data_IF_050389235640
#
_entry.id   IF_050389235640
#
_cell.length_a   1.000
_cell.length_b   1.000
_cell.length_c   1.000
_cell.angle_alpha   90.00
_cell.angle_beta   90.00
_cell.angle_gamma   90.00
#
_symmetry.space_group_name_H-M   'P 1'
#
loop_
_entity.id
_entity.type
_entity.pdbx_description
1 polymer ?
#
# COMPACT_ATOMS: atom_id res chain seq x y z
N UNK A 1 32.25 66.03 6.38
CA UNK A 1 32.98 65.17 6.48
C UNK A 1 32.60 63.34 7.63
N UNK A 2 31.84 63.88 8.28
CA UNK A 2 31.21 63.00 9.34
C UNK A 2 29.87 61.95 8.96
N UNK A 3 29.67 62.51 7.87
CA UNK A 3 27.95 62.35 7.58
C UNK A 3 28.44 61.10 6.28
N UNK A 4 29.38 61.22 5.48
CA UNK A 4 29.79 60.53 4.43
C UNK A 4 30.21 58.93 4.67
N UNK A 5 31.51 59.01 5.83
CA UNK A 5 31.81 57.91 6.70
C UNK A 5 30.90 57.03 7.26
N UNK A 6 29.59 57.09 7.41
CA UNK A 6 28.66 56.78 8.35
C UNK A 6 27.65 55.89 7.54
N UNK A 7 27.57 56.68 5.96
CA UNK A 7 26.75 55.75 4.94
C UNK A 7 27.47 54.68 4.50
N UNK A 8 28.72 54.70 4.44
CA UNK A 8 29.87 53.82 3.89
C UNK A 8 29.95 52.80 4.58
N UNK A 9 29.44 53.47 6.38
CA UNK A 9 29.28 51.48 6.88
C UNK A 9 28.13 51.22 7.20
N UNK A 10 27.05 51.48 7.02
CA UNK A 10 26.32 51.02 6.47
C UNK A 10 25.58 50.32 5.70
N UNK A 11 26.43 50.64 4.72
CA UNK A 11 26.04 49.76 3.16
C UNK A 11 26.96 48.52 3.53
N UNK A 12 28.13 48.54 4.15
CA UNK A 12 29.18 47.25 4.29
C UNK A 12 28.52 46.39 5.33
N UNK A 13 27.89 47.02 5.89
CA UNK A 13 27.03 46.18 7.24
C UNK A 13 25.87 45.40 6.35
N UNK A 14 25.19 46.11 6.03
CA UNK A 14 23.82 45.81 5.15
C UNK A 14 24.08 44.32 3.53
N UNK A 15 25.19 44.72 3.14
CA UNK A 15 26.50 44.09 2.31
C UNK A 15 26.90 43.03 3.23
N UNK A 16 27.24 42.67 4.22
CA UNK A 16 27.72 41.97 4.86
C UNK A 16 26.57 40.57 5.61
N UNK A 17 25.63 41.19 6.05
CA UNK A 17 24.39 41.02 6.65
C UNK A 17 23.40 40.38 5.06
N UNK A 18 23.55 40.48 4.07
CA UNK A 18 23.28 40.21 2.95
C UNK A 18 23.93 38.86 2.64
N UNK A 19 25.24 39.12 2.49
CA UNK A 19 25.83 37.72 2.54
C UNK A 19 26.03 36.75 3.64
N UNK A 20 26.07 37.31 4.81
CA UNK A 20 25.44 35.96 5.86
C UNK A 20 24.17 35.18 5.49
N UNK A 21 22.90 36.36 5.37
CA UNK A 21 22.00 35.69 4.84
C UNK A 21 22.30 34.75 3.67
N UNK A 22 22.32 35.31 2.90
CA UNK A 22 22.90 34.00 1.86
C UNK A 22 23.72 33.12 1.85
N UNK A 23 24.17 32.91 2.78
CA UNK A 23 25.44 31.11 2.97
C UNK A 23 24.32 30.65 4.22
N UNK A 24 23.42 31.39 4.84
CA UNK A 24 22.35 30.73 5.53
C UNK A 24 21.36 29.75 5.16
N UNK A 25 20.88 30.07 3.62
CA UNK A 25 20.08 29.38 3.20
C UNK A 25 20.88 28.03 2.84
N UNK A 26 19.96 27.09 3.47
CA UNK A 26 20.28 25.36 3.42
C UNK A 26 19.31 25.37 2.29
N UNK A 27 20.51 25.14 1.26
CA UNK A 27 19.84 24.29 -0.59
C UNK A 27 19.33 23.39 0.10
N UNK A 28 18.32 22.67 0.08
CA UNK A 28 17.40 21.88 0.09
C UNK A 28 17.31 21.62 -1.49
N UNK A 29 18.12 20.80 -1.96
CA UNK A 29 18.38 20.45 -3.68
C UNK A 29 17.64 19.48 -4.00
N UNK A 30 16.21 19.31 -3.54
CA UNK A 30 15.14 18.14 -4.61
C UNK A 30 15.75 17.62 -5.67
N UNK A 31 15.86 16.71 -6.06
CA UNK A 31 16.64 16.17 -6.99
C UNK A 31 15.29 15.64 -7.93
N UNK A 32 15.57 15.17 -9.22
CA UNK A 32 14.12 14.69 -9.90
C UNK A 32 14.79 13.24 -9.82
N UNK A 33 13.51 12.13 -9.83
CA UNK A 33 14.31 11.07 -9.84
C UNK A 33 13.28 10.32 -11.23
N UNK A 34 13.43 10.52 -12.37
CA UNK A 34 13.08 9.85 -13.29
C UNK A 34 12.93 8.05 -13.38
N UNK A 35 11.58 7.63 -13.86
CA UNK A 35 11.57 6.32 -13.91
C UNK A 35 10.82 6.10 -15.04
N UNK A 36 11.19 4.80 -15.73
CA UNK A 36 10.77 4.67 -17.30
C UNK A 36 9.88 2.99 -17.12
N UNK A 37 8.80 2.95 -17.09
CA UNK A 37 7.86 1.51 -16.78
C UNK A 37 7.32 1.48 -18.01
N UNK A 38 6.89 0.15 -17.97
CA UNK A 38 6.38 -0.51 -19.46
C UNK A 38 5.63 -1.33 -18.07
N UNK A 39 4.32 -1.52 -18.24
CA UNK A 39 3.26 -2.52 -17.95
C UNK A 39 2.86 -3.36 -18.80
N UNK A 40 2.71 -4.34 -18.87
CA UNK A 40 2.53 -5.35 -19.96
C UNK A 40 2.28 -7.16 -18.61
N UNK A 41 1.43 -8.07 -19.44
CA UNK A 41 1.36 -8.91 -19.18
C UNK A 41 2.13 -10.45 -19.20
N UNK A 42 2.68 -11.10 -18.78
CA UNK A 42 3.60 -12.48 -18.72
C UNK A 42 2.95 -13.09 -17.50
N UNK A 43 3.68 -14.69 -17.63
CA UNK A 43 3.45 -15.89 -17.22
C UNK A 43 4.45 -15.55 -15.83
N UNK A 44 3.92 -15.80 -14.47
CA UNK A 44 4.77 -16.23 -13.80
C UNK A 44 4.27 -17.02 -12.52
N UNK A 45 5.13 -17.25 -11.70
CA UNK A 45 5.05 -18.35 -10.90
C UNK A 45 5.24 -17.85 -9.21
N UNK A 46 4.36 -17.22 -8.61
CA UNK A 46 4.75 -16.51 -7.30
C UNK A 46 4.95 -17.49 -6.36
N UNK A 47 3.89 -18.61 -6.04
CA UNK A 47 3.50 -19.58 -5.55
C UNK A 47 3.61 -20.88 -6.05
N UNK A 48 4.25 -20.82 -6.91
CA UNK A 48 4.39 -22.18 -7.89
C UNK A 48 3.16 -22.67 -9.30
N UNK A 49 2.10 -21.79 -8.62
CA UNK A 49 0.96 -21.79 -10.10
C UNK A 49 1.12 -20.77 -11.14
N UNK A 50 1.58 -21.51 -12.12
CA UNK A 50 1.59 -20.38 -13.57
C UNK A 50 0.16 -19.39 -13.64
N UNK A 51 0.26 -18.67 -13.58
CA UNK A 51 -0.76 -17.61 -14.58
C UNK A 51 -0.84 -16.42 -14.97
N UNK A 52 -0.97 -15.55 -16.17
CA UNK A 52 -0.77 -14.43 -16.23
C UNK A 52 -0.80 -13.52 -15.12
N UNK A 53 0.14 -12.84 -15.09
CA UNK A 53 0.49 -11.59 -14.21
C UNK A 53 0.81 -10.34 -14.75
N UNK A 54 0.68 -9.29 -13.93
CA UNK A 54 0.62 -7.66 -14.42
C UNK A 54 1.75 -7.47 -14.01
N UNK A 55 2.95 -7.13 -14.32
CA UNK A 55 4.60 -6.58 -14.79
C UNK A 55 4.71 -5.66 -14.83
N UNK A 56 5.98 -4.70 -13.93
CA UNK A 56 5.98 -3.41 -14.01
C UNK A 56 7.71 -3.73 -14.58
N UNK A 57 8.17 -3.47 -16.20
CA UNK A 57 9.44 -4.05 -17.02
C UNK A 57 9.58 -4.84 -16.25
N UNK A 58 9.10 -6.34 -16.86
CA UNK A 58 9.33 -8.15 -16.11
C UNK A 58 9.33 -8.19 -14.77
N UNK A 59 8.82 -7.21 -14.13
CA UNK A 59 8.85 -7.69 -12.45
C UNK A 59 7.52 -7.52 -11.66
N UNK A 60 7.28 -8.63 -10.60
CA UNK A 60 6.11 -8.26 -9.88
C UNK A 60 6.66 -9.02 -8.23
N UNK A 61 6.86 -8.19 -6.84
CA UNK A 61 6.56 -6.94 -6.90
C UNK A 61 6.92 -6.04 -8.02
N UNK A 62 6.85 -4.91 -8.55
CA UNK A 62 7.43 -3.80 -9.01
C UNK A 62 8.84 -3.33 -8.61
N UNK A 63 9.40 -2.11 -9.31
CA UNK A 63 10.95 -1.61 -8.93
C UNK A 63 10.41 -0.60 -7.89
N UNK A 64 11.20 -0.86 -6.87
CA UNK A 64 11.03 0.02 -6.21
C UNK A 64 11.05 1.33 -5.89
N UNK A 65 11.17 2.45 -6.13
CA UNK A 65 11.31 3.89 -6.26
C UNK A 65 12.10 4.18 -4.65
N UNK A 66 13.25 4.96 -5.18
CA UNK A 66 13.75 4.93 -4.20
C UNK A 66 14.25 6.49 -4.22
N UNK A 67 13.82 7.29 -3.05
CA UNK A 67 13.47 9.12 -3.36
C UNK A 67 14.13 9.62 -2.37
N UNK A 68 14.62 10.46 -1.89
CA UNK A 68 14.84 11.65 -0.39
C UNK A 68 13.53 12.51 -0.92
N UNK A 69 13.34 13.11 0.73
CA UNK A 69 12.41 13.95 0.85
C UNK A 69 12.93 15.46 0.23
N UNK A 70 11.52 15.73 -0.55
CA UNK A 70 11.36 17.20 -0.93
C UNK A 70 12.09 16.39 -2.58
N UNK A 71 12.42 15.39 -3.09
CA UNK A 71 12.77 14.67 -4.69
C UNK A 71 11.55 14.95 -5.03
N UNK A 72 11.83 15.21 -6.28
CA UNK A 72 10.15 15.36 -7.24
C UNK A 72 10.72 13.90 -8.05
N UNK A 73 9.54 13.18 -8.27
CA UNK A 73 9.33 11.75 -8.65
C UNK A 73 8.60 11.94 -10.03
N UNK A 74 9.37 11.13 -10.99
CA UNK A 74 8.49 11.22 -12.22
C UNK A 74 8.75 9.89 -12.89
N UNK A 75 7.54 9.59 -13.08
CA UNK A 75 7.33 7.82 -13.45
C UNK A 75 6.42 8.39 -15.60
N UNK A 76 7.49 7.88 -16.29
CA UNK A 76 7.15 7.78 -17.42
C UNK A 76 6.27 6.08 -17.72
N UNK A 77 5.09 6.24 -18.19
CA UNK A 77 4.25 4.88 -17.61
C UNK A 77 3.77 4.67 -18.92
N UNK A 78 4.23 3.67 -19.82
CA UNK A 78 3.30 3.23 -21.32
C UNK A 78 2.45 2.02 -20.46
N UNK A 79 1.56 1.44 -21.16
CA UNK A 79 0.57 0.83 -20.82
C UNK A 79 0.58 -0.09 -22.21
N UNK A 80 1.01 -0.95 -21.99
CA UNK A 80 1.54 -2.07 -22.78
C UNK A 80 0.75 -3.48 -22.61
N UNK A 81 -0.26 -3.42 -22.23
CA UNK A 81 -1.47 -4.63 -22.36
C UNK A 81 -2.34 -4.37 -23.47
N UNK A 82 -2.75 -5.04 -23.27
CA UNK A 82 -3.45 -5.32 -24.79
C UNK A 82 -4.69 -4.73 -25.39
N UNK A 83 -6.12 -4.92 -24.21
CA UNK A 83 -7.19 -4.32 -24.14
C UNK A 83 -7.78 -4.01 -22.67
N UNK A 84 -6.93 -3.54 -22.37
CA UNK A 84 -6.75 -2.96 -20.34
C UNK A 84 -6.19 -1.48 -20.72
N UNK A 85 -7.12 -0.92 -19.57
CA UNK A 85 -6.56 0.40 -19.56
C UNK A 85 -5.56 0.30 -18.20
N UNK A 86 -5.29 0.93 -17.36
CA UNK A 86 -4.23 1.63 -16.61
C UNK A 86 -4.02 2.62 -15.84
N UNK A 87 -4.29 2.44 -14.25
CA UNK A 87 -3.88 3.56 -13.35
C UNK A 87 -3.27 3.25 -12.44
N UNK A 88 -1.95 4.13 -11.94
CA UNK A 88 -1.44 3.60 -10.93
C UNK A 88 -0.92 5.11 -9.53
N UNK A 89 -2.18 4.44 -8.79
CA UNK A 89 -2.02 5.24 -7.54
C UNK A 89 -0.67 5.03 -6.38
N UNK A 90 -0.31 6.57 -5.89
CA UNK A 90 0.52 6.37 -4.88
C UNK A 90 0.26 6.26 -3.22
N UNK A 91 -0.03 5.70 -3.32
CA UNK A 91 -0.43 5.29 -1.51
C UNK A 91 0.45 5.87 -0.79
N UNK A 92 -0.23 6.81 0.12
CA UNK A 92 0.44 7.79 0.92
C UNK A 92 1.19 8.86 0.69
N UNK A 93 1.45 8.95 -0.67
CA UNK A 93 1.59 10.56 -0.96
C UNK A 93 0.37 11.15 -1.29
N UNK A 94 1.13 12.61 -0.49
CA UNK A 94 -0.24 13.49 -0.50
C UNK A 94 -0.35 14.44 -1.91
N UNK A 95 -0.47 14.32 -2.53
CA UNK A 95 -0.20 14.50 -3.78
C UNK A 95 -0.55 16.94 -3.73
N UNK A 96 -0.28 17.23 -3.02
CA UNK A 96 -0.01 17.91 -2.68
C UNK A 96 0.59 19.14 -4.19
N UNK A 97 -0.42 20.17 -5.08
CA UNK A 97 -0.25 20.75 -6.10
C UNK A 97 0.21 20.13 -7.26
N UNK A 98 -0.21 18.34 -7.08
CA UNK A 98 -0.26 17.72 -8.15
C UNK A 98 -1.46 16.97 -8.11
N UNK A 99 -2.87 17.11 -7.70
CA UNK A 99 -3.81 15.94 -7.89
C UNK A 99 -4.15 15.32 -8.87
N UNK A 100 -3.75 15.70 -10.15
CA UNK A 100 -4.11 15.08 -11.15
C UNK A 100 -2.91 13.77 -11.42
N UNK A 101 -1.89 13.60 -10.69
CA UNK A 101 -0.82 12.38 -10.39
C UNK A 101 -1.39 11.35 -9.19
N UNK A 102 -2.57 11.82 -8.84
CA UNK A 102 -2.61 10.50 -7.61
C UNK A 102 -3.33 9.43 -8.16
N UNK A 103 -3.47 9.16 -9.70
CA UNK A 103 -3.75 8.05 -10.34
C UNK A 103 -5.22 7.09 -10.07
N UNK A 104 -6.05 7.84 -9.55
CA UNK A 104 -7.56 7.18 -9.35
C UNK A 104 -8.17 7.36 -10.41
N UNK A 105 -8.48 6.55 -11.13
CA UNK A 105 -9.30 6.21 -12.08
C UNK A 105 -10.67 6.23 -11.74
N UNK A 106 -11.79 7.66 -13.44
CA UNK A 106 -12.98 8.25 -12.54
C UNK A 106 -12.78 9.21 -11.27
N UNK A 107 -12.18 9.74 -10.32
CA UNK A 107 -11.89 10.71 -9.74
C UNK A 107 -10.52 11.56 -10.22
N UNK A 108 -9.20 11.39 -10.00
CA UNK A 108 -8.39 12.16 -10.42
C UNK A 108 -7.81 12.23 -12.01
N UNK A 109 -8.34 11.15 -12.81
CA UNK A 109 -7.83 11.24 -14.17
C UNK A 109 -8.75 10.30 -15.13
N UNK A 110 -8.90 10.31 -16.11
CA UNK A 110 -8.71 8.91 -17.22
C UNK A 110 -7.93 7.85 -16.92
N UNK A 111 -8.19 7.17 -17.48
CA UNK A 111 -7.39 5.85 -17.42
C UNK A 111 -6.31 6.10 -18.80
N UNK A 112 -4.98 4.96 -18.45
CA UNK A 112 -4.27 5.17 -19.31
C UNK A 112 -4.76 3.90 -19.96
N UNK A 113 -4.51 4.61 -21.74
CA UNK A 113 -5.54 3.45 -22.51
C UNK A 113 -4.35 2.49 -23.09
N UNK A 114 -4.44 1.74 -23.80
CA UNK A 114 -3.53 0.62 -24.57
C UNK A 114 -2.96 1.01 -25.26
N UNK A 115 -1.65 1.07 -25.15
CA UNK A 115 -0.41 1.41 -26.30
C UNK A 115 0.12 2.82 -25.70
N UNK A 116 -0.63 3.77 -24.78
CA UNK A 116 -0.75 5.10 -24.38
C UNK A 116 0.69 5.33 -23.49
N UNK A 117 1.06 6.51 -23.19
CA UNK A 117 2.29 6.61 -22.34
C UNK A 117 1.27 8.40 -21.15
N UNK A 118 1.87 7.92 -20.09
CA UNK A 118 1.25 8.74 -19.47
C UNK A 118 2.73 9.19 -18.20
N UNK A 119 2.38 10.70 -17.76
CA UNK A 119 3.75 11.10 -16.92
C UNK A 119 3.40 11.18 -15.93
N UNK A 120 3.52 10.60 -14.71
CA UNK A 120 3.02 11.00 -13.33
C UNK A 120 4.58 12.01 -13.33
N UNK A 121 4.07 13.24 -12.15
CA UNK A 121 4.84 13.96 -11.53
C UNK A 121 4.43 14.32 -10.58
N UNK A 122 4.99 14.10 -8.99
CA UNK A 122 5.39 14.52 -7.83
C UNK A 122 5.74 14.73 -7.04
N UNK A 123 5.83 15.06 -5.95
CA UNK A 123 6.97 15.61 -4.61
C UNK A 123 6.73 15.07 -4.16
N UNK A 124 7.94 14.35 -3.13
CA UNK A 124 7.42 13.05 -2.55
C UNK A 124 8.13 14.15 -1.02
N UNK A 125 7.46 15.22 -0.05
CA UNK A 125 7.10 15.85 0.65
C UNK A 125 7.41 15.08 1.95
N UNK A 126 7.53 13.74 2.59
CA UNK A 126 7.43 13.35 3.46
C UNK A 126 8.47 12.00 3.68
N UNK A 127 9.38 11.77 4.63
CA UNK A 127 10.25 10.40 4.61
C UNK A 127 9.14 9.29 5.19
N UNK A 128 9.74 8.04 4.83
CA UNK A 128 8.78 7.07 5.44
C UNK A 128 8.55 5.89 4.12
N UNK A 129 7.93 5.20 4.60
CA UNK A 129 7.39 4.40 3.75
C UNK A 129 6.50 4.01 3.39
N UNK A 130 6.22 4.06 1.89
CA UNK A 130 4.82 4.21 0.97
C UNK A 130 4.98 2.97 -0.20
N UNK A 131 3.76 2.95 -0.80
CA UNK A 131 3.19 2.17 -1.51
C UNK A 131 3.04 3.05 -3.05
N UNK A 132 3.24 2.09 -4.00
CA UNK A 132 2.30 2.32 -5.04
C UNK A 132 1.61 0.82 -5.76
N UNK A 133 0.00 0.76 -6.30
CA UNK A 133 -0.53 -0.13 -7.23
C UNK A 133 -1.56 0.83 -7.98
N UNK A 134 -1.75 -0.65 -8.87
CA UNK A 134 -2.99 -0.16 -9.90
C UNK A 134 -4.08 0.25 -9.01
N UNK A 135 -4.87 1.63 -9.70
CA UNK A 135 -6.01 1.71 -8.91
C UNK A 135 -7.22 1.38 -9.95
N UNK A 136 -7.19 0.99 -10.96
CA UNK A 136 -8.15 0.40 -12.07
C UNK A 136 -8.72 -1.19 -11.90
N UNK A 137 -9.63 -1.05 -11.64
CA UNK A 137 -10.79 -2.26 -11.41
C UNK A 137 -9.91 -3.41 -9.97
N UNK A 138 -9.60 -4.32 -10.29
CA UNK A 138 -8.82 -5.16 -9.30
C UNK A 138 -7.50 -5.68 -9.68
N UNK A 139 -6.95 -4.80 -10.46
CA UNK A 139 -5.68 -4.92 -11.56
C UNK A 139 -4.63 -5.25 -9.98
N UNK A 140 -4.62 -4.50 -9.28
CA UNK A 140 -3.49 -4.54 -8.17
C UNK A 140 -3.12 -6.09 -7.76
N UNK A 141 -4.33 -6.41 -7.57
CA UNK A 141 -4.09 -8.35 -6.83
C UNK A 141 -3.49 -9.39 -8.11
N UNK A 142 -3.56 -8.79 -9.31
CA UNK A 142 -2.86 -9.74 -10.50
C UNK A 142 -1.47 -9.31 -10.53
N UNK A 143 -0.48 -8.37 -9.67
CA UNK A 143 0.52 -8.10 -9.52
C UNK A 143 0.67 -6.66 -9.78
N UNK A 144 0.62 -5.97 -10.22
CA UNK A 144 0.81 -4.69 -10.36
C UNK A 144 0.37 -3.55 -9.26
N UNK A 145 1.88 -3.83 -8.28
CA UNK A 145 2.31 -3.47 -7.07
C UNK A 145 3.57 -3.22 -6.51
N UNK A 146 4.06 -1.79 -5.95
CA UNK A 146 5.16 -2.29 -5.22
C UNK A 146 5.61 -1.10 -4.30
N UNK A 147 7.11 -1.14 -3.46
CA UNK A 147 7.16 0.09 -2.81
C UNK A 147 7.50 1.16 -3.41
N UNK A 148 7.57 2.49 -2.31
CA UNK A 148 7.99 3.96 -2.39
C UNK A 148 8.95 4.22 -0.99
N UNK A 149 10.42 3.76 -1.55
CA UNK A 149 10.87 4.38 0.03
C UNK A 149 11.46 5.95 -0.41
N UNK A 150 11.36 6.74 0.88
CA UNK A 150 11.85 7.96 0.95
C UNK A 150 12.67 8.50 1.96
N UNK A 151 14.21 8.74 1.75
CA UNK A 151 14.58 8.96 3.06
C UNK A 151 14.60 10.21 3.68
N UNK A 152 14.94 10.37 4.91
CA UNK A 152 14.97 11.62 5.43
C UNK A 152 15.96 12.22 4.19
N UNK A 153 16.19 13.75 4.33
CA UNK A 153 17.18 14.81 3.92
C UNK A 153 18.89 14.12 4.14
N UNK A 154 19.64 14.78 3.69
CA UNK A 154 21.20 14.36 4.30
C UNK A 154 21.28 15.31 4.90
N UNK A 155 22.37 14.86 5.89
CA UNK A 155 22.72 15.71 7.52
C UNK A 155 21.20 15.37 8.30
N UNK A 156 20.07 15.04 8.14
CA UNK A 156 19.37 14.68 8.70
C UNK A 156 19.27 13.18 9.59
N UNK A 157 19.31 12.71 10.75
CA UNK A 157 19.15 11.84 11.58
C UNK A 157 17.86 11.14 11.65
N UNK A 158 17.08 10.09 11.74
CA UNK A 158 16.23 9.16 12.37
C UNK A 158 15.82 9.15 13.24
N UNK A 159 14.76 9.09 14.21
CA UNK A 159 14.55 9.30 15.86
C UNK A 159 15.19 8.19 16.13
N UNK A 160 16.22 7.14 15.65
CA UNK A 160 16.37 5.72 15.99
C UNK A 160 17.36 5.49 15.07
N UNK A 161 18.16 4.18 15.80
CA UNK A 161 19.61 3.82 15.19
C UNK A 161 19.36 2.42 14.69
N UNK A 162 19.93 2.27 13.48
CA UNK A 162 19.83 1.09 12.42
C UNK A 162 21.10 0.63 11.89
N UNK A 163 21.80 -0.73 11.74
CA UNK A 163 22.89 -0.81 11.00
C UNK A 163 22.57 -0.98 9.65
N UNK A 164 20.85 -1.33 9.13
CA UNK A 164 20.80 -2.13 7.60
C UNK A 164 19.23 -1.77 7.48
N UNK A 165 19.09 -0.89 6.37
CA UNK A 165 17.29 -0.62 5.95
C UNK A 165 17.09 -1.82 4.91
N UNK A 166 16.06 -2.47 5.26
CA UNK A 166 15.30 -3.40 4.32
C UNK A 166 13.76 -2.95 4.16
N UNK A 167 13.02 -3.68 3.25
CA UNK A 167 11.42 -3.64 2.94
C UNK A 167 11.02 -5.20 2.94
N UNK A 168 9.72 -5.50 3.33
CA UNK A 168 9.27 -6.26 3.30
C UNK A 168 7.79 -5.85 2.80
N UNK A 169 6.94 -6.89 1.36
CA UNK A 169 6.25 -6.29 0.86
C UNK A 169 5.08 -7.75 1.38
N UNK A 170 4.21 -7.64 2.33
CA UNK A 170 2.75 -9.10 2.29
C UNK A 170 2.18 -8.52 1.40
N UNK A 171 1.63 -9.88 0.78
CA UNK A 171 0.17 -10.17 -0.40
C UNK A 171 -0.40 -11.00 -0.07
N UNK A 172 -1.52 -11.48 -0.56
CA UNK A 172 -2.59 -12.74 -0.93
C UNK A 172 -2.54 -12.61 -1.95
N UNK A 173 -3.02 -14.04 -2.67
CA UNK A 173 -2.50 -14.55 -4.00
C UNK A 173 -3.86 -15.24 -4.55
N UNK A 174 -4.53 -15.00 -5.67
CA UNK A 174 -5.60 -16.06 -5.54
C UNK A 174 -4.96 -16.10 -7.18
N UNK A 175 -5.48 -17.83 -7.35
CA UNK A 175 -5.70 -18.24 -8.65
C UNK A 175 -6.41 -17.68 -9.99
N UNK A 176 -7.90 -17.31 -9.92
CA UNK A 176 -8.07 -16.78 -10.73
C UNK A 176 -7.91 -15.88 -11.41
N UNK A 177 -8.61 -15.24 -12.48
CA UNK A 177 -8.23 -14.09 -13.22
C UNK A 177 -8.90 -12.80 -12.61
N UNK A 178 -8.42 -11.49 -12.28
CA UNK A 178 -9.46 -10.45 -12.06
C UNK A 178 -10.61 -9.98 -12.80
N UNK A 179 -10.55 -10.32 -13.82
CA UNK A 179 -11.98 -10.96 -14.61
C UNK A 179 -13.00 -11.88 -14.11
N UNK A 180 -12.53 -12.95 -13.99
CA UNK A 180 -13.62 -13.90 -13.10
C UNK A 180 -14.15 -13.49 -11.89
N UNK A 181 -12.64 -13.39 -11.06
CA UNK A 181 -13.40 -12.23 -10.01
C UNK A 181 -14.54 -11.01 -9.66
N UNK A 182 -14.30 -10.38 -10.65
CA UNK A 182 -14.98 -9.07 -10.90
C UNK A 182 -16.08 -9.46 -11.57
N UNK A 183 -16.54 -10.53 -12.38
CA UNK A 183 -17.62 -10.69 -13.02
C UNK A 183 -18.63 -11.67 -11.88
N UNK A 184 -17.69 -12.87 -11.45
CA UNK A 184 -17.99 -13.31 -10.32
C UNK A 184 -18.98 -12.47 -9.03
N UNK A 185 -18.14 -11.42 -8.39
CA UNK A 185 -18.85 -10.58 -8.10
C UNK A 185 -19.84 -9.39 -8.34
N UNK A 186 -20.08 -9.84 -9.32
CA UNK A 186 -21.25 -8.75 -9.68
C UNK A 186 -22.66 -9.17 -10.66
N UNK A 187 -22.24 -10.55 -10.96
CA UNK A 187 -23.35 -11.61 -10.68
C UNK A 187 -24.64 -11.77 -10.03
N UNK A 188 -25.97 -12.45 -10.58
CA UNK A 188 -26.71 -12.73 -10.06
C UNK A 188 -27.33 -14.28 -10.41
N UNK A 189 -26.53 -15.35 -8.95
CA UNK A 189 -26.59 -15.18 -7.82
C UNK A 189 -24.99 -14.55 -8.10
N UNK A 190 -25.01 -13.71 -6.56
CA UNK A 190 -23.59 -13.36 -6.32
C UNK A 190 -22.75 -14.37 -6.53
N UNK A 191 -21.05 -14.22 -6.83
CA UNK A 191 -20.04 -15.53 -6.63
C UNK A 191 -19.14 -14.84 -5.71
N UNK A 192 -18.95 -15.33 -4.52
CA UNK A 192 -17.53 -14.72 -3.52
C UNK A 192 -16.28 -14.99 -4.08
N UNK A 193 -15.38 -14.58 -4.14
CA UNK A 193 -14.06 -14.60 -4.60
C UNK A 193 -13.29 -15.98 -3.49
N UNK A 194 -13.67 -15.85 -2.25
CA UNK A 194 -13.32 -17.01 -1.47
C UNK A 194 -11.97 -16.79 -0.83
N UNK A 195 -11.37 -17.46 0.08
CA UNK A 195 -10.47 -16.87 0.57
C UNK A 195 -8.66 -16.97 -0.61
N UNK A 196 -7.82 -16.01 -0.32
CA UNK A 196 -6.77 -16.35 -1.13
C UNK A 196 -5.93 -17.76 -1.27
N UNK A 197 -5.61 -17.84 -2.00
CA UNK A 197 -4.48 -19.88 -2.09
C UNK A 197 -3.58 -19.48 -1.93
N UNK A 198 -2.67 -18.12 -1.06
CA UNK A 198 -1.32 -18.21 -1.12
C UNK A 198 -0.89 -17.18 -0.32
N UNK A 199 -0.23 -16.87 0.39
CA UNK A 199 0.28 -15.84 1.31
C UNK A 199 1.51 -15.51 0.72
N UNK A 200 1.78 -14.22 0.67
CA UNK A 200 3.22 -13.88 -0.35
C UNK A 200 4.24 -12.93 0.36
N UNK A 201 5.29 -13.27 0.75
CA UNK A 201 6.36 -12.31 1.14
C UNK A 201 7.19 -11.61 0.21
N UNK A 202 7.25 -10.43 0.04
CA UNK A 202 7.88 -9.94 -1.46
C UNK A 202 8.18 -10.81 -2.72
N UNK A 203 6.58 -11.10 -3.15
CA UNK A 203 5.93 -11.69 -4.24
C UNK A 203 6.51 -13.11 -4.42
N UNK A 204 6.59 -14.01 -3.22
CA UNK A 204 7.36 -15.59 -2.74
C UNK A 204 6.12 -15.83 -1.64
N UNK A 205 5.41 -16.99 -2.47
CA UNK A 205 4.31 -17.84 -1.76
C UNK A 205 4.74 -19.36 -2.26
N UNK A 206 3.93 -20.32 -1.60
CA UNK A 206 3.76 -21.55 -1.46
C UNK A 206 2.06 -21.96 -1.76
N UNK A 207 1.72 -23.06 -2.98
CA UNK A 207 0.81 -23.68 -2.91
C UNK A 207 1.26 -25.12 -3.02
N UNK A 208 0.07 -25.65 -2.66
CA UNK A 208 0.29 -27.28 -2.54
C UNK A 208 -0.51 -28.03 -3.67
N UNK A 209 0.71 -27.75 -4.53
CA UNK A 209 0.63 -28.63 -6.06
C UNK A 209 -0.27 -30.08 -5.98
N UNK A 210 -0.14 -30.57 -5.27
CA UNK A 210 -1.31 -31.93 -5.02
C UNK A 210 -2.46 -31.73 -4.89
N UNK A 211 -2.99 -30.55 -4.78
CA UNK A 211 -4.97 -30.30 -4.29
C UNK A 211 -5.10 -30.21 -5.65
N UNK A 212 -4.13 -30.23 -6.96
CA UNK A 212 -4.77 -30.19 -8.64
C UNK A 212 -4.80 -31.44 -8.71
N UNK A 213 -5.04 -32.40 -8.19
CA UNK A 213 -5.24 -33.69 -8.76
C UNK A 213 -6.07 -34.22 -9.48
N UNK A 214 -6.72 -33.71 -10.24
CA UNK A 214 -7.63 -33.58 -11.03
C UNK A 214 -7.20 -33.87 -12.67
N UNK A 215 -7.43 -34.42 -13.36
CA UNK A 215 -6.87 -34.84 -14.94
C UNK A 215 -6.97 -34.11 -15.71
N UNK A 216 -7.58 -32.71 -15.36
CA UNK A 216 -7.90 -31.80 -16.61
C UNK A 216 -7.29 -30.18 -16.57
N UNK A 217 -6.11 -30.65 -15.34
CA UNK A 217 -4.93 -29.21 -15.62
C UNK A 217 -4.10 -29.64 -16.38
N UNK A 218 -3.42 -28.74 -17.73
CA UNK A 218 -2.32 -28.56 -18.34
C UNK A 218 -0.96 -29.10 -17.78
N UNK A 219 -0.15 -30.04 -18.26
CA UNK A 219 0.87 -30.20 -17.27
C UNK A 219 1.92 -29.10 -17.51
N UNK A 220 2.41 -28.68 -16.63
CA UNK A 220 3.39 -27.31 -16.20
C UNK A 220 2.63 -26.25 -15.52
N UNK A 221 1.09 -26.08 -15.35
CA UNK A 221 0.90 -25.53 -14.36
C UNK A 221 1.01 -24.92 -13.07
N UNK A 222 1.39 -26.01 -12.48
CA UNK A 222 1.92 -25.92 -11.01
C UNK A 222 3.23 -27.11 -11.06
N UNK A 223 4.53 -26.17 -10.76
CA UNK A 223 5.70 -26.59 -10.26
C UNK A 223 6.54 -26.19 -9.38
N UNK A 224 6.16 -26.75 -8.32
CA UNK A 224 6.59 -26.71 -7.21
C UNK A 224 8.49 -26.48 -6.51
N UNK A 225 9.26 -26.90 -8.21
CA UNK A 225 10.54 -26.43 -7.93
C UNK A 225 10.72 -24.96 -8.80
N UNK A 226 9.52 -24.19 -9.68
CA UNK A 226 9.82 -23.16 -9.93
C UNK A 226 10.70 -22.01 -8.88
N UNK A 227 11.75 -21.70 -9.56
CA UNK A 227 12.86 -20.30 -8.62
C UNK A 227 11.64 -19.20 -8.47
N UNK A 228 10.99 -18.68 -8.82
CA UNK A 228 10.00 -17.80 -8.85
C UNK A 228 8.98 -17.93 -7.75
N UNK A 229 8.79 -19.35 -6.89
CA UNK A 229 8.40 -19.59 -5.78
C UNK A 229 8.94 -19.84 -4.69
N UNK A 230 10.27 -19.73 -5.02
CA UNK A 230 11.11 -20.65 -3.89
C UNK A 230 11.35 -18.97 -2.55
N UNK A 231 10.95 -19.39 -1.37
CA UNK A 231 10.96 -18.50 -0.38
C UNK A 231 11.76 -17.42 -0.77
N UNK A 232 11.16 -16.35 0.38
CA UNK A 232 12.22 -14.58 -0.19
C UNK A 232 13.06 -15.27 1.59
N UNK A 233 14.36 -14.90 1.02
CA UNK A 233 15.47 -14.99 2.10
C UNK A 233 15.97 -13.30 2.07
N UNK A 234 15.84 -13.04 3.51
CA UNK A 234 16.85 -11.65 4.10
C UNK A 234 17.91 -12.23 4.95
N UNK A 235 19.00 -12.17 4.26
CA UNK A 235 20.33 -12.33 4.94
C UNK A 235 21.12 -11.12 6.05
N UNK A 236 21.10 -11.82 7.53
CA UNK A 236 21.17 -10.83 8.29
C UNK A 236 22.42 -11.30 9.43
N UNK A 237 23.65 -10.26 9.33
CA UNK A 237 24.96 -9.96 10.15
C UNK A 237 24.52 -10.38 11.55
N UNK A 238 25.12 -11.39 12.65
CA UNK A 238 24.82 -11.45 13.98
C UNK A 238 24.99 -10.08 15.04
N UNK A 239 24.37 -9.36 15.71
CA UNK A 239 24.24 -8.64 16.57
C UNK A 239 24.11 -7.38 15.83
N UNK A 240 23.90 -7.18 14.94
CA UNK A 240 23.27 -5.79 13.58
C UNK A 240 21.84 -5.91 14.03
N UNK A 241 21.38 -4.48 14.24
CA UNK A 241 20.14 -3.90 13.83
C UNK A 241 19.35 -3.99 12.81
N UNK A 242 18.12 -4.20 12.36
CA UNK A 242 17.75 -3.94 10.97
C UNK A 242 16.35 -2.74 11.45
N UNK A 243 16.18 -2.14 10.17
CA UNK A 243 14.80 -1.71 10.01
C UNK A 243 14.39 -2.28 9.00
N UNK A 244 13.20 -3.10 9.40
CA UNK A 244 12.35 -3.90 8.27
C UNK A 244 11.05 -2.81 8.26
N UNK A 245 11.24 -2.45 6.62
CA UNK A 245 9.62 -1.52 6.27
C UNK A 245 8.46 -2.53 5.73
N UNK A 246 7.66 -2.61 6.64
CA UNK A 246 6.72 -3.89 6.35
C UNK A 246 5.26 -3.14 5.70
N UNK A 247 4.99 -3.57 5.01
CA UNK A 247 4.10 -3.10 4.09
C UNK A 247 3.05 -4.35 3.97
N UNK A 248 1.45 -4.01 3.95
CA UNK A 248 0.82 -4.75 3.24
C UNK A 248 -0.27 -4.15 2.27
N UNK A 249 -0.36 -4.88 1.06
CA UNK A 249 -1.01 -4.45 -0.35
C UNK A 249 -2.31 -5.90 -0.40
N UNK A 250 -2.28 -6.60 0.72
CA UNK A 250 -3.12 -7.76 -0.15
C UNK A 250 -4.83 -6.93 -0.44
N UNK A 251 -5.08 -8.25 -1.09
CA UNK A 251 -6.64 -8.19 -1.56
C UNK A 251 -7.72 -8.26 -0.24
N UNK A 252 -7.88 -8.74 0.79
CA UNK A 252 -9.07 -9.75 1.45
C UNK A 252 -8.17 -9.68 2.92
N UNK A 253 -6.74 -10.14 2.85
CA UNK A 253 -6.52 -10.57 3.66
C UNK A 253 -5.99 -9.58 5.26
N UNK A 254 -5.88 -9.93 6.32
CA UNK A 254 -5.85 -8.95 7.39
C UNK A 254 -4.14 -9.91 8.19
N UNK A 255 -3.33 -9.25 8.21
CA UNK A 255 -2.18 -10.72 8.32
C UNK A 255 -1.66 -10.27 9.48
N UNK A 256 -1.10 -11.16 10.33
CA UNK A 256 -0.15 -11.13 11.22
C UNK A 256 1.02 -11.10 10.68
N UNK A 257 2.34 -10.44 11.10
CA UNK A 257 3.87 -11.09 10.59
C UNK A 257 4.50 -10.89 11.67
N UNK A 258 5.65 -12.14 12.05
CA UNK A 258 6.22 -12.37 12.85
C UNK A 258 7.90 -13.45 12.53
N UNK A 259 8.83 -13.03 13.36
CA UNK A 259 10.11 -13.42 13.21
C UNK A 259 10.42 -14.43 14.27
N UNK A 260 10.48 -15.73 14.22
CA UNK A 260 10.53 -16.83 15.22
C UNK A 260 11.89 -16.53 16.29
N UNK A 261 11.44 -15.93 17.54
CA UNK A 261 12.77 -16.17 18.89
C UNK A 261 13.27 -14.43 18.33
N UNK A 262 12.44 -13.26 17.85
CA UNK A 262 13.11 -12.15 18.01
C UNK A 262 11.81 -11.18 17.68
N UNK A 263 11.93 -10.54 19.45
CA UNK A 263 10.87 -9.42 19.67
C UNK A 263 11.03 -8.04 18.69
N UNK A 264 10.30 -7.12 18.23
CA UNK A 264 10.48 -5.90 17.12
C UNK A 264 9.71 -4.85 17.52
N UNK A 265 10.55 -3.66 17.64
CA UNK A 265 10.57 -2.95 18.16
C UNK A 265 9.81 -1.70 16.53
N UNK A 266 7.87 -1.29 16.79
CA UNK A 266 7.47 -0.49 16.04
C UNK A 266 8.09 1.20 16.62
N UNK A 267 8.35 1.50 15.21
CA UNK A 267 9.13 2.74 14.83
C UNK A 267 8.12 3.95 14.40
N UNK A 268 7.60 2.96 13.18
CA UNK A 268 6.61 4.11 11.91
C UNK A 268 5.75 3.70 11.91
N UNK A 269 4.87 4.42 11.64
CA UNK A 269 3.02 3.77 10.82
C UNK A 269 3.25 4.63 9.93
N UNK A 270 2.48 4.99 8.93
CA UNK A 270 2.37 5.60 7.53
C UNK A 270 2.89 6.49 7.30
N UNK A 271 4.51 6.60 6.98
CA UNK A 271 5.72 7.66 6.92
C UNK A 271 5.05 8.34 8.45
N UNK A 272 5.21 8.38 9.21
CA UNK A 272 4.95 9.16 11.07
C UNK A 272 5.73 8.01 12.06
N UNK A 273 6.42 8.52 12.35
CA UNK A 273 7.01 8.66 13.72
C UNK A 273 6.12 8.12 14.84
N UNK A 274 6.38 6.79 15.37
CA UNK A 274 5.34 6.54 16.47
C UNK A 274 6.15 6.42 18.05
N UNK A 275 5.70 6.27 18.88
CA UNK A 275 6.39 6.56 20.13
C UNK A 275 6.74 4.56 20.36
N UNK A 276 8.06 4.33 20.42
CA UNK A 276 8.31 3.29 20.42
C UNK A 276 7.79 2.05 21.26
N UNK A 277 7.17 0.80 20.42
CA UNK A 277 6.88 -0.30 21.49
C UNK A 277 7.04 -1.55 21.33
N UNK A 278 7.17 -2.54 21.62
CA UNK A 278 7.60 -3.76 21.78
C UNK A 278 6.19 -5.11 21.45
N UNK A 279 6.66 -5.47 20.21
CA UNK A 279 5.72 -7.00 19.60
C UNK A 279 6.28 -7.85 19.31
N UNK A 280 6.03 -9.42 19.48
CA UNK A 280 6.31 -10.08 18.86
C UNK A 280 5.23 -11.02 17.33
N UNK A 281 4.38 -9.93 17.42
CA UNK A 281 2.90 -10.09 16.44
C UNK A 281 2.98 -8.62 16.03
N UNK A 282 3.58 -8.38 14.18
CA UNK A 282 2.90 -7.03 14.09
C UNK A 282 1.25 -7.93 13.40
N UNK A 283 0.05 -7.40 14.00
CA UNK A 283 -0.84 -7.02 13.10
C UNK A 283 -0.90 -6.01 12.09
N UNK A 284 -0.95 -6.31 10.84
CA UNK A 284 -1.06 -5.41 9.55
C UNK A 284 -2.01 -5.25 8.73
N UNK A 285 -3.09 -4.28 8.13
CA UNK A 285 -4.16 -4.77 7.51
C UNK A 285 -3.84 -3.98 6.15
N UNK A 286 -4.52 -3.79 5.15
CA UNK A 286 -4.21 -3.74 3.66
C UNK A 286 -3.90 -2.22 3.29
N UNK A 287 -3.13 -1.77 2.47
CA UNK A 287 -2.81 -0.26 2.84
C UNK A 287 -1.91 0.55 3.61
N UNK A 288 -1.98 -0.14 4.89
CA UNK A 288 -0.69 -0.12 6.07
C UNK A 288 0.24 0.19 6.13
N UNK A 289 1.41 0.48 6.24
CA UNK A 289 3.07 0.74 6.37
C UNK A 289 3.70 1.08 7.62
N UNK A 290 4.74 0.28 8.40
CA UNK A 290 4.96 0.39 9.43
C UNK A 290 6.45 -0.19 9.45
N UNK A 291 7.65 0.86 9.99
CA UNK A 291 8.84 0.12 10.23
C UNK A 291 8.78 -0.38 11.82
N UNK A 292 9.46 -1.75 12.08
CA UNK A 292 9.90 -2.42 12.79
C UNK A 292 11.70 -2.34 13.32
N UNK A 293 12.34 -2.17 14.15
CA UNK A 293 13.39 -2.47 14.74
C UNK A 293 13.82 -3.84 14.99
N UNK A 294 14.68 -4.67 14.26
CA UNK A 294 15.08 -5.78 14.95
C UNK A 294 16.33 -6.32 15.10
N UNK A 295 16.79 -6.86 16.21
CA UNK A 295 18.35 -7.01 16.14
C UNK A 295 18.77 -8.35 16.12
N UNK A 296 19.52 -8.90 15.30
CA UNK A 296 20.14 -10.15 15.35
C UNK A 296 20.69 -10.65 16.09
N UNK A 297 20.11 -10.94 17.17
CA UNK A 297 20.91 -11.28 18.46
C UNK A 297 20.67 -12.76 18.91
N UNK A 298 20.16 -13.65 18.09
CA UNK A 298 19.58 -15.02 18.03
C UNK A 298 20.77 -15.87 17.83
N UNK A 299 20.75 -17.48 18.11
CA UNK A 299 22.05 -18.15 17.72
C UNK A 299 22.17 -18.00 16.05
N UNK A 300 23.85 -17.61 15.94
CA UNK A 300 24.27 -17.23 14.97
C UNK A 300 24.23 -18.78 13.92
N UNK A 301 24.31 -19.89 14.70
CA UNK A 301 24.60 -21.23 14.10
C UNK A 301 23.39 -21.92 13.13
N UNK A 302 22.26 -20.94 12.73
CA UNK A 302 21.44 -21.60 12.28
C UNK A 302 20.23 -20.06 11.81
N UNK A 303 19.15 -20.88 10.67
CA UNK A 303 18.35 -19.83 10.64
C UNK A 303 16.97 -19.74 11.11
N UNK A 304 16.21 -19.15 11.02
CA UNK A 304 14.54 -18.42 11.66
C UNK A 304 13.46 -18.44 10.38
N UNK A 305 12.53 -18.90 10.86
CA UNK A 305 11.16 -18.55 9.81
C UNK A 305 11.10 -17.30 9.97
N UNK A 306 10.90 -16.35 9.46
CA UNK A 306 9.73 -15.32 9.35
C UNK A 306 8.05 -15.96 8.69
N UNK A 307 7.45 -15.39 9.47
CA UNK A 307 5.93 -16.23 8.76
C UNK A 307 4.34 -14.87 8.77
N UNK A 308 3.66 -14.97 7.58
CA UNK A 308 2.87 -14.57 7.62
C UNK A 308 1.39 -14.68 7.86
N UNK A 309 0.60 -14.89 8.90
CA UNK A 309 -0.82 -15.43 8.81
C UNK A 309 -2.33 -14.98 8.58
N UNK A 310 -3.09 -15.41 8.09
CA UNK A 310 -4.28 -14.20 8.13
C UNK A 310 -5.29 -14.37 9.39
N UNK A 311 -5.69 -13.05 10.07
CA UNK A 311 -6.18 -12.80 10.94
C UNK A 311 -7.65 -12.13 10.30
N UNK A 312 -7.79 -12.01 11.75
CA UNK A 312 -9.79 -11.34 11.41
C UNK A 312 -10.97 -12.36 10.69
N UNK A 313 -10.44 -13.19 9.61
CA UNK A 313 -11.38 -14.35 9.20
C UNK A 313 -10.67 -15.81 9.67
N UNK A 314 -11.59 -16.67 9.52
CA UNK A 314 -10.92 -18.02 9.62
C UNK A 314 -10.22 -18.18 8.42
N UNK A 315 -8.88 -18.90 8.45
CA UNK A 315 -7.98 -18.82 8.31
C UNK A 315 -8.73 -20.36 7.29
N UNK A 316 -8.51 -20.33 5.60
CA UNK A 316 -8.12 -21.09 4.68
C UNK A 316 -7.02 -21.22 3.71
N UNK A 317 -6.00 -20.16 4.02
CA UNK A 317 -4.90 -19.71 3.15
C UNK A 317 -3.63 -20.66 4.00
N UNK A 318 -2.43 -21.19 3.90
CA UNK A 318 -1.52 -21.72 4.26
C UNK A 318 -0.78 -20.51 4.75
N UNK A 319 -0.14 -20.89 6.14
CA UNK A 319 1.31 -19.82 6.13
C UNK A 319 1.84 -19.22 5.23
N UNK A 320 2.24 -18.05 4.90
CA UNK A 320 2.81 -17.24 4.11
C UNK A 320 4.53 -17.59 4.64
N UNK A 321 5.56 -18.03 4.47
CA UNK A 321 6.91 -18.33 4.98
C UNK A 321 8.16 -17.78 4.44
N UNK A 322 8.95 -16.87 4.55
CA UNK A 322 10.40 -16.83 4.78
C UNK A 322 11.54 -17.43 5.54
N UNK A 323 12.84 -16.92 4.89
CA UNK A 323 14.01 -16.95 5.19
C UNK A 323 15.10 -15.83 5.81
N UNK A 324 14.80 -15.93 7.40
CA UNK A 324 15.94 -14.66 7.99
C UNK A 324 17.37 -15.51 8.38
N UNK A 325 17.77 -15.36 7.46
CA UNK A 325 19.63 -16.37 7.09
C UNK A 325 20.34 -15.74 8.04
N UNK A 326 20.75 -16.52 8.88
CA UNK A 326 22.00 -16.04 9.53
C UNK A 326 23.45 -15.78 8.80
N UNK A 327 24.16 -14.89 8.07
CA UNK A 327 25.76 -15.19 7.69
C UNK A 327 26.69 -15.93 9.07
N UNK A 328 27.36 -16.58 8.60
CA UNK A 328 27.76 -17.16 6.87
C UNK A 328 26.93 -18.76 6.65
N UNK A 329 25.79 -18.80 7.36
CA UNK A 329 25.16 -19.92 6.67
C UNK A 329 24.60 -20.05 5.91
N UNK A 330 23.77 -21.08 4.86
CA UNK A 330 24.00 -21.27 3.89
C UNK A 330 22.27 -20.55 3.85
N UNK A 331 21.92 -19.78 2.52
CA UNK A 331 20.96 -18.89 2.68
C UNK A 331 20.02 -20.30 2.56
N UNK A 332 19.88 -21.13 1.75
CA UNK A 332 18.96 -22.09 1.49
C UNK A 332 18.63 -23.17 2.58
N UNK A 333 19.48 -23.34 3.32
CA UNK A 333 19.59 -24.47 4.92
C UNK A 333 17.66 -23.74 5.48
N UNK A 334 16.94 -24.52 5.79
CA UNK A 334 15.88 -24.58 6.16
C UNK A 334 16.25 -24.38 7.66
N UNK A 335 15.01 -23.35 8.59
CA UNK A 335 15.36 -23.06 9.68
C UNK A 335 15.07 -24.93 10.42
N UNK A 336 15.67 -25.06 11.41
CA UNK A 336 15.81 -26.42 11.61
C UNK A 336 14.49 -26.93 12.92
N UNK A 337 13.62 -26.05 12.99
CA UNK A 337 12.03 -26.03 13.85
C UNK A 337 10.99 -25.68 12.81
N UNK A 338 9.89 -25.90 13.57
CA UNK A 338 8.78 -25.68 12.31
C UNK A 338 8.08 -24.61 12.84
N UNK A 339 8.01 -23.81 11.57
CA UNK A 339 6.92 -22.61 11.32
C UNK A 339 6.05 -22.44 12.68
N UNK A 340 6.67 -21.26 12.84
CA UNK A 340 5.81 -20.75 14.52
C UNK A 340 4.34 -20.27 13.61
N UNK A 341 3.13 -21.38 14.79
CA UNK A 341 1.84 -20.48 14.40
C UNK A 341 1.69 -19.55 15.09
N UNK A 342 1.00 -18.77 13.93
CA UNK A 342 0.17 -17.38 14.36
C UNK A 342 -0.95 -17.20 14.97
N UNK A 343 -0.96 -16.40 15.59
CA UNK A 343 -2.12 -15.58 16.83
C UNK A 343 -3.53 -16.06 16.12
N UNK A 344 -4.25 -16.58 16.75
CA UNK A 344 -5.56 -16.85 16.44
C UNK A 344 -6.46 -16.01 15.76
N UNK A 345 -6.73 -16.27 15.13
CA UNK A 345 -7.60 -15.45 13.59
C UNK A 345 -8.66 -14.34 14.39
N UNK A 346 -9.61 -15.03 15.48
CA UNK A 346 -10.87 -14.32 16.03
C UNK A 346 -9.95 -13.87 17.53
N UNK A 347 -8.60 -13.49 17.40
CA UNK A 347 -8.04 -12.99 18.98
C UNK A 347 -8.52 -11.16 18.66
N UNK A 348 -9.27 -10.89 19.28
CA UNK A 348 -9.46 -9.63 18.73
C UNK A 348 -8.66 -8.56 20.06
N UNK A 349 -8.63 -8.75 21.36
CA UNK A 349 -7.67 -8.22 22.25
C UNK A 349 -6.53 -7.81 22.00
N UNK A 350 -5.78 -8.54 21.23
CA UNK A 350 -3.87 -8.19 20.68
C UNK A 350 -3.82 -7.22 20.00
N UNK A 351 -5.14 -7.01 18.90
CA UNK A 351 -4.87 -6.40 17.81
C UNK A 351 -5.21 -5.02 18.32
N UNK A 352 -6.74 -5.31 19.30
CA UNK A 352 -6.90 -3.88 19.62
C UNK A 352 -5.49 -2.94 20.57
N UNK A 353 -5.51 -3.88 21.28
CA UNK A 353 -4.00 -3.23 21.83
C UNK A 353 -2.89 -2.99 21.08
N UNK A 354 -2.12 -3.69 20.01
CA UNK A 354 -1.19 -2.86 19.04
C UNK A 354 -1.80 -1.33 19.00
N UNK A 355 -3.34 -1.67 18.10
CA UNK A 355 -3.75 -0.44 17.63
C UNK A 355 -4.08 1.00 19.25
N UNK A 356 -4.17 0.37 20.09
CA UNK A 356 -4.33 1.80 21.13
C UNK A 356 -2.84 2.16 21.73
N UNK A 357 -1.69 0.95 21.38
CA UNK A 357 -0.36 1.32 21.48
C UNK A 357 0.42 2.31 20.26
N UNK A 358 -0.36 2.87 18.97
CA UNK A 358 0.00 3.35 18.28
C UNK A 358 0.22 5.18 18.58
N UNK A 359 0.92 5.68 19.08
CA UNK A 359 1.06 6.87 19.56
C UNK A 359 2.00 7.70 18.54
N UNK A 360 1.66 8.86 18.44
CA UNK A 360 2.57 9.78 17.31
C UNK A 360 3.90 10.29 18.28
N UNK A 361 5.01 9.96 17.85
CA UNK A 361 6.25 10.42 18.14
C UNK A 361 6.03 11.89 18.95
N UNK A 362 6.44 12.22 19.98
CA UNK A 362 6.76 13.31 20.74
C UNK A 362 6.94 14.62 19.89
N UNK A 363 8.55 13.95 19.86
CA UNK A 363 9.07 15.39 18.76
C UNK A 363 8.66 15.27 17.84
N UNK A 364 7.64 14.54 16.61
CA UNK A 364 7.19 14.75 15.36
C UNK A 364 5.73 14.81 15.42
N UNK A 365 5.19 14.99 16.28
CA UNK A 365 3.78 15.37 16.18
C UNK A 365 3.17 16.52 16.18
N UNK A 366 1.83 16.16 14.96
CA UNK A 366 1.30 17.75 14.74
C UNK A 366 -0.12 17.17 15.39
N UNK A 367 -0.29 18.22 16.38
CA UNK A 367 -1.71 18.32 17.66
C UNK A 367 -2.91 18.69 16.60
N UNK A 368 -3.88 17.76 16.92
CA UNK A 368 -5.13 18.09 16.07
C UNK A 368 -5.44 19.31 16.71
N UNK A 369 -6.47 19.98 15.60
CA UNK A 369 -7.52 21.42 16.09
C UNK A 369 -8.38 20.49 17.44
N UNK A 370 -8.60 21.67 18.36
CA UNK A 370 -9.62 21.40 19.47
C UNK A 370 -10.69 20.94 19.53
N UNK A 371 -11.58 21.46 18.17
CA UNK A 371 -12.58 21.19 17.85
C UNK A 371 -12.79 21.19 15.98
N UNK A 372 -13.98 20.09 15.56
CA UNK A 372 -13.90 19.80 14.79
C UNK A 372 -15.25 21.27 14.31
N UNK A 373 -14.92 21.80 12.50
CA UNK A 373 -15.55 22.61 11.95
C UNK A 373 -17.32 21.62 11.57
N UNK A 374 -16.59 20.27 11.01
CA UNK A 374 -17.86 19.74 10.73
C UNK A 374 -17.65 17.80 11.39
N UNK A 375 -18.65 17.09 11.44
CA UNK A 375 -18.81 15.90 12.03
C UNK A 375 -19.18 14.98 10.95
N UNK A 376 -18.94 13.84 10.19
CA UNK A 376 -20.01 13.41 9.18
C UNK A 376 -19.65 11.94 10.06
N UNK A 377 -20.77 11.24 9.95
CA UNK A 377 -20.97 9.92 10.33
C UNK A 377 -21.13 8.80 9.51
N UNK A 378 -20.30 8.22 9.39
CA UNK A 378 -20.51 6.87 8.15
C UNK A 378 -20.86 5.68 8.30
N UNK A 379 -22.36 5.55 8.01
CA UNK A 379 -22.47 3.91 8.47
C UNK A 379 -22.06 3.02 7.44
N UNK A 380 -21.13 1.56 7.84
CA UNK A 380 -20.91 1.00 6.59
C UNK A 380 -21.73 -0.50 6.52
N UNK A 381 -22.69 -0.47 5.92
CA UNK A 381 -23.52 -1.60 5.76
C UNK A 381 -23.09 -2.77 4.30
N UNK A 382 -23.69 -3.74 4.04
CA UNK A 382 -23.63 -4.73 3.03
C UNK A 382 -25.01 -4.88 2.71
N UNK A 383 -25.57 -4.74 1.54
CA UNK A 383 -27.00 -4.42 1.09
C UNK A 383 -27.12 -5.50 0.05
N UNK A 384 -28.44 -5.26 -0.35
CA UNK A 384 -28.68 -5.89 -1.71
C UNK A 384 -29.69 -4.86 -2.42
N UNK A 385 -28.84 -4.30 -3.39
CA UNK A 385 -29.30 -3.46 -4.67
C UNK A 385 -29.66 -3.79 -5.38
N UNK A 386 -30.98 -3.78 -6.47
CA UNK A 386 -31.14 -4.50 -7.42
C UNK A 386 -30.83 -5.71 -8.01
N UNK A 387 -30.90 -6.50 -6.62
CA UNK A 387 -30.87 -7.96 -6.66
C UNK A 387 -29.34 -8.11 -6.31
N UNK A 388 -28.19 -7.14 -7.11
CA UNK A 388 -26.69 -7.34 -6.06
C UNK A 388 -26.24 -7.05 -4.81
N UNK A 389 -25.38 -7.92 -4.68
CA UNK A 389 -24.57 -7.78 -2.71
C UNK A 389 -24.09 -6.77 -3.34
N UNK A 390 -24.08 -4.93 -2.79
CA UNK A 390 -23.11 -3.71 -2.67
C UNK A 390 -22.75 -3.60 -1.12
N UNK A 391 -21.45 -2.93 -1.14
CA UNK A 391 -21.38 -2.17 -0.10
C UNK A 391 -22.03 -1.02 -0.20
N UNK A 392 -22.17 -0.28 1.24
CA UNK A 392 -23.07 1.24 1.06
C UNK A 392 -22.77 2.16 2.21
N UNK A 393 -21.99 3.13 2.28
CA UNK A 393 -22.23 4.20 2.80
C UNK A 393 -23.08 4.97 3.18
N UNK A 394 -23.41 4.79 4.75
CA UNK A 394 -24.94 5.48 4.53
C UNK A 394 -25.92 5.64 3.57
N UNK A 395 -25.84 4.20 3.58
CA UNK A 395 -27.64 3.14 2.61
C UNK A 395 -27.04 3.93 0.86
N UNK A 396 -25.75 4.43 0.66
CA UNK A 396 -25.90 5.00 -0.48
C UNK A 396 -24.36 3.95 -1.48
N UNK A 397 -24.60 3.40 -2.11
CA UNK A 397 -23.33 2.62 -2.84
C UNK A 397 -23.01 3.55 -4.14
N UNK A 398 -21.54 3.29 -4.17
CA UNK A 398 -20.40 4.07 -4.82
C UNK A 398 -20.48 3.40 -5.98
N UNK A 399 -20.64 4.38 -6.98
CA UNK A 399 -20.51 4.06 -8.63
C UNK A 399 -19.08 5.12 -9.48
N UNK A 400 -18.57 4.79 -10.21
CA UNK A 400 -17.55 5.24 -10.78
C UNK A 400 -18.00 6.45 -11.63
N UNK A 401 -17.94 7.46 -11.99
CA UNK A 401 -18.61 8.19 -12.82
C UNK A 401 -17.46 7.96 -14.75
N UNK A 402 -18.05 8.26 -15.64
CA UNK A 402 -17.07 8.05 -16.99
C UNK A 402 -16.36 9.35 -17.16
N UNK A 403 -16.89 10.80 -16.44
CA UNK A 403 -16.00 11.84 -16.50
C UNK A 403 -15.69 11.86 -15.20
N UNK A 404 -13.89 11.88 -14.93
CA UNK A 404 -13.21 12.15 -13.74
C UNK A 404 -13.64 13.16 -12.73
N UNK A 405 -14.08 13.17 -11.16
CA UNK A 405 -14.46 14.36 -10.53
C UNK A 405 -13.40 15.76 -10.87
N UNK A 406 -12.65 15.66 -10.80
CA UNK A 406 -11.20 16.18 -10.92
C UNK A 406 -11.60 17.31 -12.25
N UNK A 407 -11.89 16.52 -12.89
CA UNK A 407 -12.07 16.92 -14.71
C UNK A 407 -13.25 18.23 -14.56
N UNK A 408 -14.53 17.60 -14.40
CA UNK A 408 -15.61 17.38 -14.07
C UNK A 408 -15.87 18.91 -13.41
N UNK A 409 -15.06 19.01 -12.40
CA UNK A 409 -14.84 20.24 -11.23
C UNK A 409 -13.99 21.45 -11.79
N UNK A 410 -12.75 21.36 -12.44
CA UNK A 410 -12.05 22.23 -13.25
C UNK A 410 -12.76 22.66 -14.01
N UNK A 411 -13.63 22.02 -15.39
CA UNK A 411 -14.68 22.50 -16.26
C UNK A 411 -15.78 23.08 -16.04
N UNK A 412 -16.18 22.92 -14.93
CA UNK A 412 -17.70 23.39 -14.04
C UNK A 412 -18.75 22.37 -14.76
N UNK A 413 -18.94 21.44 -15.06
CA UNK A 413 -19.37 20.33 -15.82
C UNK A 413 -20.24 20.35 -14.34
N UNK A 414 -21.83 20.95 -15.11
CA UNK A 414 -22.98 20.08 -14.17
C UNK A 414 -23.34 19.18 -13.35
N UNK A 415 -22.44 19.08 -12.07
CA UNK A 415 -22.87 17.69 -11.40
C UNK A 415 -24.17 17.30 -11.36
N UNK A 416 -24.90 18.41 -10.79
CA UNK A 416 -26.44 18.37 -10.76
C UNK A 416 -27.32 17.23 -11.42
N UNK A 417 -26.55 17.36 -12.60
CA UNK A 417 -26.96 16.58 -13.77
C UNK A 417 -26.77 14.69 -13.82
N UNK A 418 -25.18 14.48 -13.11
CA UNK A 418 -24.73 13.15 -12.67
C UNK A 418 -24.93 12.49 -11.62
N UNK A 419 -25.21 13.22 -10.36
CA UNK A 419 -25.55 12.10 -9.67
C UNK A 419 -26.77 12.71 -8.88
N UNK A 420 -27.59 11.39 -8.05
CA UNK A 420 -28.78 11.82 -7.00
C UNK A 420 -28.49 12.91 -6.39
N UNK A 421 -29.01 13.81 -6.32
CA UNK A 421 -28.95 15.08 -5.18
C UNK A 421 -29.89 14.62 -3.86
N UNK A 422 -30.61 13.27 -3.66
CA UNK A 422 -30.93 13.13 -2.10
C UNK A 422 -29.77 13.14 -1.34
N UNK A 423 -29.76 13.69 -0.60
CA UNK A 423 -28.41 13.88 0.44
C UNK A 423 -28.89 12.21 1.33
N UNK A 424 -27.76 11.46 1.45
CA UNK A 424 -27.37 10.50 2.56
C UNK A 424 -27.92 10.66 3.63
N UNK A 425 -28.87 9.72 4.52
CA UNK A 425 -28.65 10.24 5.78
C UNK A 425 -27.43 10.64 6.64
N UNK A 426 -27.25 11.74 7.65
CA UNK A 426 -26.33 12.53 8.05
C UNK A 426 -26.18 12.11 9.69
N UNK A 427 -27.31 11.19 10.24
CA UNK A 427 -27.96 10.69 11.38
C UNK A 427 -27.99 9.11 11.34
N UNK A 428 -28.09 8.24 12.45
CA UNK A 428 -28.24 7.13 12.79
C UNK A 428 -28.45 6.49 13.86
N UNK A 429 -29.49 6.05 14.51
CA UNK A 429 -29.25 5.52 15.71
C UNK A 429 -28.14 4.14 16.02
N UNK A 430 -27.23 4.58 16.02
CA UNK A 430 -25.87 3.76 16.00
C UNK A 430 -26.13 2.52 17.73
N UNK A 431 -26.62 3.15 18.26
CA UNK A 431 -26.74 1.91 19.50
C UNK A 431 -28.12 1.17 19.60
N UNK A 432 -28.90 1.18 18.51
CA UNK A 432 -29.98 0.10 18.65
C UNK A 432 -29.84 -0.06 16.82
N UNK A 433 -29.18 0.58 15.93
CA UNK A 433 -28.73 -0.11 14.88
C UNK A 433 -28.74 -1.32 14.35
N UNK A 434 -29.43 -2.20 13.52
CA UNK A 434 -29.18 -3.82 13.34
C UNK A 434 -28.60 -3.75 12.17
N UNK A 435 -27.46 -3.79 12.10
CA UNK A 435 -26.77 -3.92 10.54
C UNK A 435 -27.13 -5.20 9.85
N UNK A 436 -27.58 -6.57 10.51
CA UNK A 436 -28.31 -7.35 9.71
C UNK A 436 -29.54 -7.40 9.35
N UNK A 437 -30.11 -5.84 10.09
CA UNK A 437 -31.64 -6.31 8.58
C UNK A 437 -31.72 -4.82 8.45
N UNK A 438 -30.92 -4.52 7.63
CA UNK A 438 -31.11 -3.27 6.86
C UNK A 438 -31.91 -2.71 6.08
N UNK A 439 -33.12 -1.63 6.29
CA UNK A 439 -34.08 -1.66 5.98
C UNK A 439 -33.73 -0.93 4.53
N UNK A 440 -34.62 -1.81 3.77
CA UNK A 440 -34.62 -1.91 2.06
C UNK A 440 -35.19 -0.61 1.50
N UNK A 441 -36.05 0.02 2.09
CA UNK A 441 -36.53 1.24 1.05
C UNK A 441 -35.85 2.63 1.14
N UNK A 442 -35.01 2.39 1.97
CA UNK A 442 -33.81 3.71 2.07
C UNK A 442 -32.56 3.71 0.98
N UNK A 443 -32.42 2.07 0.78
CA UNK A 443 -31.11 1.70 -0.32
C UNK A 443 -31.18 2.65 -1.41
N UNK A 444 -30.02 3.42 -2.02
CA UNK A 444 -29.95 3.87 -3.19
C UNK A 444 -28.35 3.79 -4.06
N UNK A 445 -28.38 3.70 -5.30
CA UNK A 445 -27.52 3.60 -5.59
C UNK A 445 -26.66 5.06 -6.59
N UNK A 446 -25.67 6.01 -6.29
CA UNK A 446 -25.63 6.85 -7.01
C UNK A 446 -25.47 6.63 -8.76
N UNK A 447 -26.96 6.56 -9.47
CA UNK A 447 -26.62 6.44 -10.94
C UNK A 447 -25.96 7.33 -11.81
N UNK A 448 -24.93 7.05 -12.91
CA UNK A 448 -25.06 7.66 -13.80
C UNK A 448 -25.42 7.48 -15.14
N UNK A 449 -25.45 8.76 -15.97
CA UNK A 449 -25.92 9.32 -16.93
C UNK A 449 -25.75 10.11 -18.03
N UNK A 450 -24.09 9.43 -18.50
CA UNK A 450 -23.98 9.80 -19.36
C UNK A 450 -22.41 9.43 -20.48
N UNK A 451 -22.58 8.30 -21.41
CA UNK A 451 -21.06 8.20 -21.86
C UNK A 451 -19.99 9.61 -21.84
N UNK A 452 -18.48 9.16 -21.45
CA UNK A 452 -17.68 10.06 -21.90
C UNK A 452 -17.56 10.66 -23.32
N UNK A 453 -18.08 11.71 -23.74
CA UNK A 453 -17.52 12.35 -24.77
C UNK A 453 -16.37 13.17 -24.39
N UNK A 454 -15.32 12.35 -25.02
CA UNK A 454 -14.17 13.13 -25.29
C UNK A 454 -14.11 14.79 -25.50
N UNK A 455 -13.61 15.92 -24.71
CA UNK A 455 -13.45 17.18 -25.42
C UNK A 455 -12.10 17.15 -25.96
#
# INVERSE_FOLDING_TARGET
>A
MVEILECRTLVKLLVLCHLIFSVAVSKVEGRIRHYRWEVKYEYKSPDCFKKLVITINGGTPGPKILAQQGDTVVVELKNSLLTENVAIHWHGIRQIGTPWSDGTEGVTQCPILPGDIFIYKFVVDRAGSYLYHAHYGIQREAGLYGSIIVSVPNGVSEPFVYDYDRSIILNDWYHKSTFEQATGLSSIPFVWVGEPQSLLINGRGRFNCSLLATPSLEAGVCNATNPDCSSYILTVISGKTYRLRISSLTSLSALNFQIEGHNMTVVEADGHYVEPFEIQNLYIYSGETYSILVKANQNPSRNYWMTTNVVSRKPATLTGLAILNYYPNYPKKSPPTLPTAGPLWNETAQRLAQSLSLKAHKNFTHTPPLTSDKVIVLLNTQNKIDGVHRWSVNNVSFSLPHTPYLVALKENVNLNRVFDQNPPPENYDFENYDIYNVDAQNQRRLWYNRKCQVL
#
